data_IF_065270118241
#
_entry.id   IF_065270118241
#
_cell.length_a   1.000
_cell.length_b   1.000
_cell.length_c   1.000
_cell.angle_alpha   90.00
_cell.angle_beta   90.00
_cell.angle_gamma   90.00
#
_symmetry.space_group_name_H-M   'P 1'
#
loop_
_entity.id
_entity.type
_entity.pdbx_description
1 polymer ?
#
# COMPACT_ATOMS: atom_id res chain seq x y z
N UNK A 1 1.33 12.60 -26.88
CA UNK A 1 0.60 12.42 -25.42
C UNK A 1 0.40 11.16 -24.92
N UNK A 2 0.30 10.83 -23.23
CA UNK A 2 0.75 9.60 -22.68
C UNK A 2 -0.58 9.87 -22.09
N UNK A 3 -1.49 8.82 -21.86
CA UNK A 3 -2.33 8.42 -20.92
C UNK A 3 -2.58 7.61 -20.34
N UNK A 4 -2.59 7.53 -18.59
CA UNK A 4 -2.63 7.04 -17.95
C UNK A 4 -4.07 6.31 -17.59
N UNK A 5 -3.95 4.97 -18.11
CA UNK A 5 -4.78 3.60 -17.83
C UNK A 5 -5.26 3.50 -16.83
N UNK A 6 -4.04 2.90 -15.62
CA UNK A 6 -4.29 2.58 -14.28
C UNK A 6 -2.72 3.13 -13.50
N UNK A 7 -2.82 3.07 -12.15
CA UNK A 7 -2.10 3.28 -10.97
C UNK A 7 -1.87 2.58 -10.29
N UNK A 8 -1.21 2.14 -9.41
CA UNK A 8 -0.97 1.35 -8.43
C UNK A 8 -0.11 2.22 -7.20
N UNK A 9 -0.12 2.63 -6.07
CA UNK A 9 0.88 3.36 -4.83
C UNK A 9 1.38 2.00 -4.15
N UNK A 10 2.57 1.60 -4.14
CA UNK A 10 3.33 1.08 -2.91
C UNK A 10 4.41 1.87 -2.11
N UNK A 11 3.40 2.13 -1.00
CA UNK A 11 4.55 2.70 -0.06
C UNK A 11 5.00 1.81 1.32
N UNK A 12 6.64 1.78 0.41
CA UNK A 12 7.12 1.10 2.12
C UNK A 12 8.14 2.29 2.77
N UNK A 13 8.38 1.93 4.09
CA UNK A 13 9.20 3.07 5.35
C UNK A 13 9.50 4.25 4.73
N UNK A 14 10.60 3.83 3.38
CA UNK A 14 11.75 5.23 3.12
C UNK A 14 11.29 5.19 1.63
N UNK A 15 10.45 4.52 1.17
CA UNK A 15 10.16 4.20 -0.22
C UNK A 15 9.03 4.32 -1.23
N UNK A 16 8.34 4.79 -1.83
CA UNK A 16 7.60 4.87 -2.71
C UNK A 16 7.52 4.23 -4.07
N UNK A 17 6.61 3.64 -4.67
CA UNK A 17 7.11 3.09 -5.91
C UNK A 17 5.60 3.47 -6.59
N UNK A 18 5.76 4.05 -8.01
CA UNK A 18 3.85 4.54 -8.44
C UNK A 18 4.33 3.44 -9.93
N UNK A 19 2.99 2.55 -9.91
CA UNK A 19 3.24 1.27 -11.72
C UNK A 19 2.14 2.05 -11.80
N UNK A 20 2.35 2.57 -12.91
CA UNK A 20 1.49 2.94 -13.85
C UNK A 20 1.36 2.17 -15.26
N UNK A 21 0.04 1.89 -15.79
CA UNK A 21 -0.23 1.40 -17.20
C UNK A 21 -0.76 2.36 -17.88
N UNK A 22 0.15 2.48 -18.95
CA UNK A 22 0.12 3.79 -19.77
C UNK A 22 0.23 3.43 -20.98
N UNK A 23 -0.67 4.24 -21.76
CA UNK A 23 -1.14 3.77 -23.28
C UNK A 23 -0.50 5.06 -23.80
N UNK A 24 0.49 4.96 -24.81
CA UNK A 24 0.60 6.05 -26.12
C UNK A 24 -0.30 6.42 -26.94
N UNK A 25 -0.66 7.74 -27.48
CA UNK A 25 -1.40 8.13 -28.65
C UNK A 25 -0.90 7.27 -29.65
N UNK A 26 -0.21 6.38 -30.08
CA UNK A 26 0.16 5.28 -31.32
C UNK A 26 -0.02 3.89 -30.74
N UNK A 27 -1.05 3.77 -30.06
CA UNK A 27 -1.33 2.56 -29.47
C UNK A 27 -0.53 1.62 -28.66
N UNK A 28 0.91 2.19 -28.50
CA UNK A 28 1.12 1.38 -27.73
C UNK A 28 1.09 1.77 -26.28
N UNK A 29 0.69 0.45 -25.43
CA UNK A 29 1.00 0.28 -24.38
C UNK A 29 2.31 0.07 -23.36
N UNK A 30 2.33 0.63 -22.21
CA UNK A 30 3.65 0.09 -21.59
C UNK A 30 3.55 0.44 -20.18
N UNK A 31 4.13 -0.12 -18.95
CA UNK A 31 4.32 -0.35 -17.72
C UNK A 31 5.37 0.95 -17.39
N UNK A 32 5.03 2.09 -16.47
CA UNK A 32 5.93 2.97 -15.72
C UNK A 32 5.80 2.37 -13.97
N UNK A 33 6.98 2.20 -14.00
CA UNK A 33 7.57 1.96 -12.83
C UNK A 33 8.31 3.35 -11.97
N UNK A 34 7.78 4.13 -11.17
CA UNK A 34 8.44 5.33 -10.35
C UNK A 34 8.64 5.12 -8.97
N UNK A 35 10.20 5.65 -8.55
CA UNK A 35 10.43 5.21 -7.70
C UNK A 35 10.63 6.39 -6.68
N UNK A 36 10.86 6.51 -5.68
CA UNK A 36 10.92 7.98 -4.77
C UNK A 36 11.13 7.20 -3.87
N UNK A 37 12.94 8.06 -3.23
CA UNK A 37 13.31 7.93 -2.05
C UNK A 37 13.56 8.63 -1.23
N UNK A 38 12.72 8.36 0.22
CA UNK A 38 13.18 9.62 0.92
C UNK A 38 14.16 10.29 1.41
N UNK A 39 14.44 11.36 1.10
CA UNK A 39 15.92 12.35 1.68
C UNK A 39 16.76 11.46 -0.13
N UNK A 40 16.29 11.52 -0.90
CA UNK A 40 16.77 11.43 -2.29
C UNK A 40 16.53 12.12 -3.29
N UNK A 41 16.20 13.14 -3.63
CA UNK A 41 15.56 14.58 -5.05
C UNK A 41 15.57 13.86 -6.37
N UNK A 42 15.92 12.84 -6.69
CA UNK A 42 16.34 12.19 -7.94
C UNK A 42 14.86 10.84 -7.90
N UNK A 43 13.61 11.13 -8.67
CA UNK A 43 13.04 9.97 -8.88
C UNK A 43 13.54 8.99 -9.73
N UNK A 44 13.40 7.89 -9.94
CA UNK A 44 14.09 7.02 -11.05
C UNK A 44 12.90 6.22 -11.34
N UNK A 45 12.72 6.24 -12.78
CA UNK A 45 11.76 6.07 -13.68
C UNK A 45 12.12 5.05 -14.96
N UNK A 46 11.43 3.65 -14.85
CA UNK A 46 11.31 2.13 -15.38
C UNK A 46 10.19 2.57 -16.39
N UNK A 47 10.57 2.60 -18.16
CA UNK A 47 9.28 2.28 -18.74
C UNK A 47 9.19 1.11 -19.06
N UNK A 48 8.68 -0.22 -19.08
CA UNK A 48 8.89 -1.53 -19.35
C UNK A 48 7.61 -1.87 -20.87
N UNK A 49 8.42 -2.25 -21.91
CA UNK A 49 7.99 -2.66 -23.05
C UNK A 49 6.75 -4.04 -22.59
N UNK A 50 5.73 -4.01 -22.78
CA UNK A 50 4.92 -5.66 -22.80
C UNK A 50 5.31 -6.21 -23.38
N UNK A 51 6.32 -6.16 -24.31
CA UNK A 51 6.90 -7.39 -24.95
C UNK A 51 7.91 -7.86 -24.18
N UNK A 52 8.45 -7.61 -23.55
CA UNK A 52 9.59 -8.10 -22.49
C UNK A 52 9.18 -8.12 -21.12
N UNK A 53 7.99 -7.42 -20.77
CA UNK A 53 6.95 -7.98 -19.05
C UNK A 53 6.91 -8.94 -19.20
N UNK A 54 6.62 -10.02 -19.77
CA UNK A 54 6.43 -11.73 -19.51
C UNK A 54 8.11 -12.13 -18.62
N UNK A 55 8.77 -11.81 -19.33
CA UNK A 55 10.30 -12.37 -19.56
C UNK A 55 10.75 -11.84 -17.95
N UNK A 56 10.58 -10.59 -17.83
CA UNK A 56 11.05 -9.74 -16.41
C UNK A 56 10.48 -10.52 -14.96
N UNK A 57 8.87 -10.60 -15.37
CA UNK A 57 8.07 -11.11 -14.24
C UNK A 57 8.95 -12.47 -13.89
N UNK A 58 8.74 -13.15 -15.13
CA UNK A 58 9.21 -15.10 -14.66
C UNK A 58 11.01 -14.49 -14.11
N UNK A 59 11.52 -13.77 -14.36
CA UNK A 59 13.24 -13.42 -13.71
C UNK A 59 12.82 -12.99 -12.20
N UNK A 60 12.08 -12.01 -12.08
CA UNK A 60 11.83 -11.35 -10.70
C UNK A 60 10.77 -12.59 -9.74
N UNK A 61 10.21 -13.17 -10.34
CA UNK A 61 10.06 -14.82 -9.53
C UNK A 61 10.68 -15.41 -9.29
N UNK A 62 12.06 -16.25 -9.70
CA UNK A 62 12.78 -16.55 -9.74
C UNK A 62 13.85 -16.26 -8.88
N UNK A 63 14.41 -14.79 -8.43
CA UNK A 63 14.93 -14.24 -7.57
C UNK A 63 14.26 -14.48 -6.43
N UNK A 64 12.99 -13.99 -6.43
CA UNK A 64 12.11 -14.18 -5.33
C UNK A 64 12.41 -15.01 -4.55
N UNK A 65 12.07 -16.05 -4.86
CA UNK A 65 12.04 -17.66 -4.32
C UNK A 65 13.69 -17.80 -3.53
N UNK A 66 14.66 -17.27 -4.72
CA UNK A 66 16.02 -17.55 -4.13
C UNK A 66 16.51 -16.45 -2.78
N UNK A 67 15.60 -15.41 -3.36
CA UNK A 67 15.29 -14.23 -1.86
C UNK A 67 15.49 -15.21 -0.52
N UNK A 68 13.95 -15.66 -0.80
CA UNK A 68 13.26 -16.54 0.34
C UNK A 68 13.62 -17.46 1.27
N UNK A 69 14.50 -18.31 0.41
CA UNK A 69 15.59 -19.47 0.52
C UNK A 69 16.60 -19.13 1.37
N UNK A 70 17.42 -17.91 1.06
CA UNK A 70 18.28 -17.10 1.68
C UNK A 70 18.31 -16.59 2.77
N UNK A 71 16.81 -15.47 3.30
CA UNK A 71 16.56 -15.35 3.93
C UNK A 71 15.16 -15.68 4.39
N UNK A 72 14.92 -16.42 4.99
CA UNK A 72 13.42 -16.48 5.82
C UNK A 72 12.70 -15.62 6.50
N UNK A 73 12.98 -14.52 6.08
CA UNK A 73 11.95 -13.29 6.51
C UNK A 73 10.95 -13.04 6.64
N UNK A 74 10.05 -13.26 7.72
CA UNK A 74 8.13 -13.13 7.57
C UNK A 74 7.82 -11.84 7.10
N UNK A 75 8.88 -11.09 6.29
CA UNK A 75 8.25 -9.94 6.15
C UNK A 75 7.51 -10.10 4.61
N UNK A 76 6.82 -10.53 4.04
CA UNK A 76 5.56 -10.46 3.57
C UNK A 76 4.91 -9.17 3.75
N UNK A 77 5.14 -8.10 3.05
CA UNK A 77 4.78 -6.60 3.12
C UNK A 77 3.87 -6.61 1.97
N UNK A 78 3.42 -7.66 1.10
CA UNK A 78 2.05 -8.04 0.39
C UNK A 78 1.49 -8.47 1.67
N UNK A 79 0.19 -7.31 2.05
CA UNK A 79 -1.16 -7.70 2.41
C UNK A 79 -1.71 -8.70 1.48
N UNK A 80 -1.62 -9.77 1.29
CA UNK A 80 -2.33 -11.07 0.70
C UNK A 80 -3.96 -10.78 1.30
N UNK A 81 -4.63 -10.98 -0.37
CA UNK A 81 -5.79 -10.65 -0.14
C UNK A 81 -6.52 -10.93 1.11
N UNK A 82 -6.16 -12.23 1.59
CA UNK A 82 -6.86 -13.04 2.31
C UNK A 82 -6.62 -11.78 3.94
N UNK A 83 -5.70 -11.68 3.61
CA UNK A 83 -4.87 -10.62 4.83
C UNK A 83 -5.91 -9.25 4.79
N UNK A 84 -5.76 -8.97 3.85
CA UNK A 84 -6.75 -7.46 3.30
C UNK A 84 -8.42 -7.89 3.69
N UNK A 85 -8.75 -9.10 3.47
CA UNK A 85 -10.40 -9.57 3.71
C UNK A 85 -10.30 -9.74 5.38
N UNK A 86 -9.26 -10.03 5.77
CA UNK A 86 -9.42 -10.34 7.66
C UNK A 86 -9.55 -9.04 8.24
N UNK A 87 -8.77 -7.74 7.48
CA UNK A 87 -8.35 -6.64 8.23
C UNK A 87 -10.04 -6.25 7.67
N UNK A 88 -10.58 -6.04 6.93
CA UNK A 88 -11.68 -5.57 6.72
C UNK A 88 -12.81 -6.26 7.33
N UNK A 89 -12.67 -7.44 7.58
CA UNK A 89 -13.47 -8.33 8.16
C UNK A 89 -13.69 -7.80 9.94
N UNK A 90 -12.68 -7.25 10.51
CA UNK A 90 -12.63 -7.20 11.87
C UNK A 90 -12.80 -5.85 11.82
N UNK A 91 -12.05 -4.66 11.18
CA UNK A 91 -12.91 -3.28 10.95
C UNK A 91 -14.39 -3.01 11.33
N UNK A 92 -15.32 -4.03 9.71
CA UNK A 92 -16.41 -4.09 10.19
C UNK A 92 -17.20 -4.62 11.20
N UNK A 93 -16.70 -5.81 12.27
CA UNK A 93 -16.99 -5.81 13.67
C UNK A 93 -16.45 -4.59 14.78
N UNK A 94 -16.23 -3.11 14.52
CA UNK A 94 -15.89 -2.48 15.30
C UNK A 94 -14.34 -2.34 16.16
N UNK A 95 -13.62 -2.72 14.93
CA UNK A 95 -12.05 -3.15 15.85
C UNK A 95 -11.54 -1.88 15.27
N UNK A 96 -11.16 -1.41 16.11
CA UNK A 96 -10.27 0.28 15.82
C UNK A 96 -9.18 0.05 15.19
N UNK A 97 -9.07 0.83 14.07
CA UNK A 97 -7.71 1.46 13.46
C UNK A 97 -6.37 0.72 14.37
N UNK A 98 -6.07 1.37 15.79
CA UNK A 98 -5.44 1.35 16.29
C UNK A 98 -5.08 -0.39 17.21
N UNK A 99 -5.87 -0.75 16.90
CA UNK A 99 -6.54 -1.82 17.27
C UNK A 99 -5.61 -2.79 16.21
N UNK A 100 -6.11 -2.84 15.14
CA UNK A 100 -5.64 -3.07 13.87
C UNK A 100 -4.35 -2.66 13.14
N UNK A 101 -3.65 -1.54 13.80
CA UNK A 101 -2.47 -1.45 13.23
C UNK A 101 -1.73 -2.70 14.38
N UNK A 102 -2.10 -2.75 15.41
CA UNK A 102 -0.76 -3.39 16.30
C UNK A 102 -1.00 -5.18 16.29
N UNK A 103 -1.99 -4.96 15.47
CA UNK A 103 -2.79 -7.07 15.07
C UNK A 103 -1.90 -7.20 14.05
N UNK A 104 -1.82 -6.52 12.84
CA UNK A 104 -1.42 -6.79 11.58
C UNK A 104 0.17 -6.13 11.24
N UNK A 105 0.68 -5.47 12.33
CA UNK A 105 2.06 -5.10 12.58
C UNK A 105 1.93 -4.44 11.28
N UNK A 106 1.62 -2.92 10.62
CA UNK A 106 1.13 -2.20 9.78
C UNK A 106 0.98 -0.69 10.22
N UNK A 107 1.25 0.37 9.26
CA UNK A 107 0.84 1.50 9.02
C UNK A 107 -0.42 1.83 9.02
N UNK A 108 -1.03 3.22 9.49
CA UNK A 108 -2.62 3.72 9.52
C UNK A 108 -2.61 3.65 8.42
N UNK A 109 -1.73 4.25 7.63
CA UNK A 109 -2.34 4.64 5.94
C UNK A 109 -2.85 3.05 4.99
N UNK A 110 -1.88 2.63 5.30
CA UNK A 110 -2.25 0.86 4.65
C UNK A 110 -3.26 0.53 4.83
N UNK A 111 -4.08 0.52 6.12
CA UNK A 111 -5.29 0.28 6.72
C UNK A 111 -6.33 0.87 6.00
N UNK A 112 -5.54 2.36 6.10
CA UNK A 112 -6.63 3.20 5.42
C UNK A 112 -7.03 2.63 3.98
N UNK A 113 -6.05 2.71 3.18
CA UNK A 113 -5.82 2.50 2.14
C UNK A 113 -6.31 1.20 1.27
N UNK A 114 -6.88 0.25 2.58
CA UNK A 114 -6.91 -1.57 2.48
C UNK A 114 -8.52 -0.99 2.69
N UNK A 115 -8.87 -0.29 3.22
CA UNK A 115 -10.80 0.21 3.76
C UNK A 115 -11.14 0.89 2.50
N UNK A 116 -10.33 2.13 1.83
CA UNK A 116 -10.78 2.94 0.98
C UNK A 116 -11.07 2.17 -0.45
N UNK A 117 -10.12 1.28 -1.03
CA UNK A 117 -10.16 0.00 -1.74
C UNK A 117 -11.42 -0.95 -1.98
N UNK A 118 -11.69 -1.48 -0.57
CA UNK A 118 -13.03 -1.93 -0.53
C UNK A 118 -14.31 -1.05 -0.04
N UNK A 119 -14.08 0.51 -0.59
CA UNK A 119 -15.36 0.79 -0.39
C UNK A 119 -15.66 1.26 1.10
N UNK A 120 -14.70 1.14 2.14
CA UNK A 120 -15.34 1.49 3.29
C UNK A 120 -15.10 2.50 3.64
N UNK A 121 -15.97 3.53 4.30
CA UNK A 121 -15.62 5.02 4.77
C UNK A 121 -15.24 4.81 6.15
N UNK A 122 -14.31 5.47 6.88
CA UNK A 122 -13.78 6.01 8.03
C UNK A 122 -14.68 7.17 8.47
N UNK A 123 -15.40 6.79 9.36
CA UNK A 123 -16.11 7.60 10.29
C UNK A 123 -14.78 8.49 10.64
N UNK A 124 -14.79 9.70 10.47
CA UNK A 124 -14.07 10.73 11.61
C UNK A 124 -14.58 10.74 13.41
N UNK A 125 -13.72 10.06 13.95
CA UNK A 125 -13.75 10.66 15.32
C UNK A 125 -14.19 11.73 15.85
N UNK A 126 -14.98 12.38 15.77
CA UNK A 126 -15.50 13.95 16.77
C UNK A 126 -14.98 13.56 18.19
N UNK A 127 -13.97 14.17 18.56
CA UNK A 127 -13.12 14.46 19.69
C UNK A 127 -14.19 14.49 20.78
N UNK A 128 -14.72 13.07 22.00
CA UNK A 128 -15.76 13.84 22.54
C UNK A 128 -15.03 14.94 24.01
N UNK A 129 -15.75 15.73 24.02
CA UNK A 129 -15.20 16.93 25.10
C UNK A 129 -14.98 16.32 26.60
N UNK A 130 -13.89 16.08 26.83
CA UNK A 130 -13.71 15.88 28.48
C UNK A 130 -14.24 16.65 29.30
N UNK A 131 -15.50 16.08 29.91
CA UNK A 131 -15.99 17.16 31.25
C UNK A 131 -15.32 17.08 32.45
N UNK A 132 -14.40 17.75 32.54
CA UNK A 132 -13.70 17.77 34.11
C UNK A 132 -15.15 18.27 35.32
N UNK A 133 -15.14 17.35 35.38
CA UNK A 133 -15.93 17.32 37.31
C UNK A 133 -15.55 18.22 37.99
N UNK A 134 -15.41 19.27 38.23
CA UNK A 134 -14.83 20.19 39.33
C UNK A 134 -15.10 20.20 40.83
N UNK A 135 -14.65 19.13 41.71
CA UNK A 135 -14.98 18.83 43.46
C UNK A 135 -14.73 20.07 43.65
N UNK A 136 -16.11 20.88 44.13
CA UNK A 136 -16.14 21.74 45.52
C UNK A 136 -15.37 21.36 46.25
N UNK A 137 -14.27 21.74 47.15
CA UNK A 137 -13.63 21.06 48.43
C UNK A 137 -14.70 22.44 49.37
N UNK A 138 -15.21 21.83 50.28
CA UNK A 138 -16.05 22.34 51.64
C UNK A 138 -14.68 22.44 52.71
#
# INVERSE_FOLDING_TARGET
MENILKTILLEYEKSQFILDLVEHDSGATFVSITQNIQGIETSQKLKINPSVLTDILFVLQEYNEEIHKSFPSDRHAYFSEEKQNKVVARFLKGVSIEDLLLQFDCSKQIIEQILYNKGIEIPQQDKVKKYYHRRKKK
#
